data_IF_217348161810
#
_entry.id   IF_217348161810
#
_cell.length_a   1.000
_cell.length_b   1.000
_cell.length_c   1.000
_cell.angle_alpha   90.00
_cell.angle_beta   90.00
_cell.angle_gamma   90.00
#
_symmetry.space_group_name_H-M   'P 1'
#
loop_
_entity.id
_entity.type
_entity.pdbx_description
1 polymer ?
#
# COMPACT_ATOMS: atom_id res chain seq x y z
N UNK A 1 -5.36 -5.97 17.98
CA UNK A 1 -4.13 -5.32 17.25
C UNK A 1 -4.57 -4.78 16.69
N UNK A 2 -5.13 -3.16 17.06
CA UNK A 2 -5.47 -2.52 16.31
C UNK A 2 -5.18 -1.38 15.19
N UNK A 3 -4.85 -2.02 14.21
CA UNK A 3 -4.01 -2.08 12.89
C UNK A 3 -4.46 -1.07 12.44
N UNK A 4 -3.75 0.48 12.81
CA UNK A 4 -4.42 1.73 12.27
C UNK A 4 -5.10 1.60 10.99
N UNK A 5 -6.22 1.88 11.46
CA UNK A 5 -7.55 1.73 10.45
C UNK A 5 -6.92 3.48 9.21
N UNK A 6 -7.08 3.30 8.37
CA UNK A 6 -6.42 4.03 6.97
C UNK A 6 -7.69 4.16 6.37
N UNK A 7 -8.41 5.43 7.08
CA UNK A 7 -9.62 6.17 6.90
C UNK A 7 -9.56 6.28 5.71
N UNK A 8 -10.61 6.62 4.52
CA UNK A 8 -10.92 7.19 3.56
C UNK A 8 -10.05 8.73 3.76
N UNK A 9 -10.29 8.83 4.37
CA UNK A 9 -10.24 10.80 4.45
C UNK A 9 -8.64 10.64 4.62
N UNK A 10 -7.93 9.89 5.77
CA UNK A 10 -6.06 9.81 5.74
C UNK A 10 -5.60 9.60 4.69
N UNK A 11 -6.08 8.56 3.65
CA UNK A 11 -5.29 8.48 2.45
C UNK A 11 -5.43 9.45 1.25
N UNK A 12 -6.96 10.08 1.42
CA UNK A 12 -7.14 11.76 0.39
C UNK A 12 -5.95 12.37 1.45
N UNK A 13 -5.94 12.99 2.67
CA UNK A 13 -4.90 13.57 3.41
C UNK A 13 -3.48 13.12 2.66
N UNK A 14 -3.00 12.45 2.48
CA UNK A 14 -1.79 11.95 1.96
C UNK A 14 -1.41 12.19 0.76
N UNK A 15 -3.00 11.47 -0.37
CA UNK A 15 -2.48 12.03 -1.55
C UNK A 15 -2.62 13.54 -2.02
N UNK A 16 -3.10 14.51 -1.16
CA UNK A 16 -3.06 15.64 -1.26
C UNK A 16 -1.95 16.13 -1.03
N UNK A 17 -1.04 15.71 0.01
CA UNK A 17 -0.11 16.51 0.62
C UNK A 17 1.52 15.70 -0.47
N UNK A 18 1.21 14.13 -0.78
CA UNK A 18 2.24 14.17 -2.04
C UNK A 18 2.04 14.61 -3.21
N UNK A 19 0.95 14.95 -3.44
CA UNK A 19 0.45 15.71 -5.39
C UNK A 19 1.27 17.48 -4.63
N UNK A 20 1.06 18.31 -3.17
CA UNK A 20 1.35 19.42 -3.02
C UNK A 20 2.56 19.29 -2.93
N UNK A 21 3.91 18.16 -2.44
CA UNK A 21 5.07 18.46 -2.32
C UNK A 21 5.44 18.40 -3.97
N UNK A 22 5.39 17.24 -4.61
CA UNK A 22 5.61 16.95 -5.97
C UNK A 22 5.49 18.01 -7.08
N UNK A 23 4.69 19.10 -6.62
CA UNK A 23 4.10 20.37 -7.78
C UNK A 23 5.09 21.48 -7.06
N UNK A 24 5.23 21.15 -5.55
CA UNK A 24 6.20 22.35 -4.57
C UNK A 24 7.81 22.21 -5.59
N UNK A 25 7.92 20.85 -5.31
CA UNK A 25 9.71 20.52 -5.55
C UNK A 25 9.61 20.84 -7.38
N UNK A 26 8.83 20.59 -8.15
CA UNK A 26 8.98 20.98 -10.04
C UNK A 26 8.69 22.74 -9.74
N UNK A 27 8.05 23.27 -8.85
CA UNK A 27 8.00 24.32 -9.19
C UNK A 27 9.34 24.96 -8.55
N UNK A 28 10.01 24.57 -7.84
CA UNK A 28 11.18 24.95 -7.07
C UNK A 28 12.07 24.90 -8.35
N UNK A 29 12.52 24.08 -9.25
CA UNK A 29 13.22 23.71 -10.34
C UNK A 29 13.10 24.86 -11.24
N UNK A 30 11.91 25.00 -11.66
CA UNK A 30 11.05 26.37 -12.43
C UNK A 30 12.13 27.34 -11.94
N UNK A 31 12.17 27.84 -10.84
CA UNK A 31 12.23 29.23 -9.94
C UNK A 31 13.47 28.93 -10.08
N UNK A 32 14.21 28.17 -9.63
CA UNK A 32 16.10 27.78 -9.52
C UNK A 32 16.49 28.07 -11.14
N UNK A 33 16.17 27.49 -12.26
CA UNK A 33 16.29 27.26 -13.24
C UNK A 33 15.80 28.77 -14.34
N UNK A 34 14.80 29.54 -13.54
CA UNK A 34 14.34 31.08 -14.17
C UNK A 34 15.25 31.87 -13.56
N UNK A 35 15.96 31.71 -12.53
CA UNK A 35 16.83 32.80 -11.87
C UNK A 35 17.34 33.68 -12.30
N UNK A 36 17.33 34.86 -12.95
CA UNK A 36 18.56 35.99 -13.11
C UNK A 36 19.75 36.30 -12.35
N UNK A 37 21.14 35.61 -13.43
CA UNK A 37 22.02 35.72 -12.70
C UNK A 37 22.42 37.53 -12.42
N UNK A 38 22.81 36.99 -10.80
CA UNK A 38 22.83 38.55 -10.39
C UNK A 38 24.11 38.83 -11.39
N UNK A 39 24.32 40.39 -10.95
CA UNK A 39 25.64 40.94 -11.49
C UNK A 39 26.88 40.96 -10.56
N UNK A 40 27.79 40.21 -10.90
CA UNK A 40 28.96 39.71 -9.52
C UNK A 40 28.49 38.31 -9.38
N UNK A 41 27.70 37.76 -9.65
CA UNK A 41 27.70 36.12 -9.09
C UNK A 41 28.92 35.76 -9.34
N UNK A 42 29.20 35.32 -7.88
CA UNK A 42 30.42 34.30 -7.61
C UNK A 42 30.10 32.85 -8.16
N UNK A 43 31.54 32.30 -7.67
CA UNK A 43 31.32 30.38 -8.27
C UNK A 43 30.51 29.64 -7.23
N UNK A 44 30.94 30.80 -6.15
CA UNK A 44 30.21 29.60 -4.94
C UNK A 44 28.57 29.87 -4.84
N UNK A 45 28.10 31.04 -5.48
CA UNK A 45 26.51 31.21 -5.32
C UNK A 45 25.73 30.20 -6.96
N UNK A 46 26.72 30.28 -7.44
CA UNK A 46 26.52 29.10 -8.64
C UNK A 46 26.56 28.00 -8.53
N UNK A 47 27.50 27.18 -7.43
CA UNK A 47 27.60 26.05 -6.94
C UNK A 47 27.02 25.55 -5.73
N UNK A 48 25.98 26.84 -5.16
CA UNK A 48 24.70 26.87 -4.26
C UNK A 48 23.90 26.47 -5.00
N UNK A 49 23.44 27.12 -6.30
CA UNK A 49 21.95 26.86 -7.03
C UNK A 49 22.40 25.08 -7.90
N UNK A 50 23.38 25.23 -8.14
CA UNK A 50 23.30 23.24 -8.64
C UNK A 50 23.37 22.40 -7.53
N UNK A 51 23.48 22.57 -6.37
CA UNK A 51 22.96 21.86 -5.76
C UNK A 51 21.94 21.92 -4.78
N UNK A 52 21.43 23.11 -4.62
CA UNK A 52 20.01 23.09 -4.79
C UNK A 52 19.09 22.62 -5.94
N UNK A 53 19.65 22.43 -7.41
CA UNK A 53 18.89 21.67 -8.20
C UNK A 53 18.72 20.41 -8.30
N UNK A 54 19.90 20.06 -7.64
CA UNK A 54 20.17 18.68 -7.48
C UNK A 54 19.32 17.83 -6.23
N UNK A 55 19.04 18.85 -5.08
CA UNK A 55 18.26 18.36 -4.20
C UNK A 55 16.76 18.49 -4.09
N UNK A 56 16.40 19.40 -4.63
CA UNK A 56 14.69 19.52 -5.56
C UNK A 56 14.63 18.48 -6.51
N UNK A 57 15.08 18.10 -7.29
CA UNK A 57 14.94 17.00 -8.74
C UNK A 57 15.29 15.77 -7.43
N UNK A 58 15.82 15.02 -6.44
CA UNK A 58 16.04 14.33 -6.07
C UNK A 58 14.80 13.66 -5.15
N UNK A 59 14.39 15.23 -4.20
CA UNK A 59 12.88 15.33 -3.71
C UNK A 59 12.01 15.11 -4.74
N UNK A 60 11.74 15.55 -5.92
CA UNK A 60 10.75 15.63 -6.68
C UNK A 60 10.63 13.95 -7.30
N UNK A 61 11.77 13.21 -6.69
CA UNK A 61 11.52 11.60 -7.51
C UNK A 61 11.09 10.36 -6.44
N UNK A 62 11.28 11.33 -5.28
CA UNK A 62 10.96 10.70 -3.72
C UNK A 62 8.89 10.82 -3.73
N UNK A 63 8.73 12.17 -3.92
CA UNK A 63 7.52 12.22 -4.16
C UNK A 63 6.67 11.52 -5.10
N UNK A 64 7.46 11.55 -6.36
CA UNK A 64 6.63 10.38 -7.53
C UNK A 64 6.75 9.05 -6.91
N UNK A 65 7.77 8.71 -5.87
CA UNK A 65 7.72 7.29 -5.39
C UNK A 65 6.79 6.85 -3.78
N UNK A 66 6.52 7.89 -3.56
CA UNK A 66 5.17 8.09 -2.45
C UNK A 66 4.09 8.00 -2.93
N UNK A 67 3.75 8.41 -4.18
CA UNK A 67 2.77 8.33 -4.99
C UNK A 67 2.36 7.19 -5.73
N UNK A 68 3.61 6.22 -6.33
CA UNK A 68 3.57 4.97 -6.71
C UNK A 68 3.37 3.79 -4.98
N UNK A 69 3.66 4.57 -4.27
CA UNK A 69 3.86 3.41 -2.81
C UNK A 69 1.96 3.80 -2.68
N UNK A 70 1.44 4.63 -2.45
CA UNK A 70 0.08 4.90 -1.90
C UNK A 70 -0.87 4.26 -3.16
N UNK A 71 -0.28 4.05 -4.57
CA UNK A 71 -1.22 3.66 -5.15
C UNK A 71 -1.26 1.72 -5.03
N UNK A 72 0.21 1.53 -4.64
CA UNK A 72 0.19 -0.33 -4.41
C UNK A 72 -0.56 -0.27 -2.94
N UNK A 73 -0.53 0.33 -2.00
CA UNK A 73 -1.46 0.16 -0.57
C UNK A 73 -3.13 0.38 -0.98
N UNK A 74 -3.83 1.42 -2.14
CA UNK A 74 -5.03 1.08 -2.66
C UNK A 74 -5.49 -0.17 -3.31
N UNK A 75 -3.88 -0.93 -3.97
CA UNK A 75 -4.49 -2.07 -4.56
C UNK A 75 -4.26 -3.35 -3.70
N UNK A 76 -3.37 -2.97 -2.80
CA UNK A 76 -3.39 -4.13 -1.67
C UNK A 76 -4.40 -4.11 -1.20
N UNK A 77 -5.33 -3.20 -0.69
CA UNK A 77 -6.54 -2.88 0.63
C UNK A 77 -7.59 -3.68 -0.72
N UNK A 78 -7.44 -2.95 -2.26
CA UNK A 78 -8.64 -3.98 -3.25
C UNK A 78 -8.19 -5.32 -3.29
N UNK A 79 -7.06 -5.89 -3.33
CA UNK A 79 -7.26 -7.12 -3.50
C UNK A 79 -7.16 -8.52 -2.34
N UNK A 80 -6.44 -7.77 -1.23
CA UNK A 80 -7.07 -8.02 -0.72
C UNK A 80 -7.51 -8.22 0.70
N UNK A 81 -8.55 -7.01 0.50
CA UNK A 81 -9.75 -6.73 1.53
C UNK A 81 -9.31 -6.70 2.91
N UNK A 82 -10.25 -6.54 3.87
CA UNK A 82 -10.03 -6.56 5.12
C UNK A 82 -10.47 -8.17 4.97
N UNK A 83 -9.17 -8.88 6.04
CA UNK A 83 -8.84 -10.12 6.32
C UNK A 83 -10.15 -10.87 6.29
N UNK A 84 -10.37 -11.68 5.73
CA UNK A 84 -11.74 -12.85 5.48
C UNK A 84 -11.97 -13.48 6.91
N UNK A 85 -12.86 -13.50 7.67
CA UNK A 85 -13.29 -14.08 8.48
C UNK A 85 -12.69 -15.76 8.50
N UNK A 86 -12.76 -16.14 10.28
CA UNK A 86 -12.25 -17.59 9.64
C UNK A 86 -13.19 -19.07 9.30
N UNK A 87 -14.25 -17.98 8.69
CA UNK A 87 -15.10 -18.72 7.50
C UNK A 87 -15.20 -18.34 6.17
N UNK A 88 -14.58 -17.81 5.78
CA UNK A 88 -15.17 -17.38 4.51
C UNK A 88 -13.37 -17.45 3.62
N UNK A 89 -13.89 -18.75 2.96
CA UNK A 89 -13.21 -19.28 2.10
C UNK A 89 -13.78 -19.62 0.91
N UNK A 90 -13.41 -20.42 -0.51
CA UNK A 90 -13.82 -21.12 -1.20
C UNK A 90 -13.38 -22.39 -1.41
N UNK A 91 -14.69 -22.74 -0.68
CA UNK A 91 -14.61 -24.21 0.17
C UNK A 91 -15.46 -24.95 1.33
N UNK A 92 -16.07 -23.65 2.11
CA UNK A 92 -16.34 -24.30 3.84
C UNK A 92 -17.64 -24.72 3.57
N UNK A 93 -18.30 -24.99 2.75
CA UNK A 93 -19.83 -25.70 2.38
C UNK A 93 -19.18 -27.52 2.74
N UNK A 94 -18.32 -27.29 1.82
CA UNK A 94 -17.89 -29.18 1.37
C UNK A 94 -17.32 -29.44 2.24
N UNK A 95 -16.30 -29.01 3.02
CA UNK A 95 -15.15 -29.48 4.11
C UNK A 95 -15.99 -29.89 5.08
N UNK A 96 -17.20 -29.18 6.14
CA UNK A 96 -17.60 -29.30 7.07
C UNK A 96 -19.36 -30.25 7.11
N UNK A 97 -19.38 -30.36 5.70
CA UNK A 97 -20.89 -31.35 5.26
C UNK A 97 -19.67 -32.92 5.03
N UNK A 98 -18.98 -32.99 4.35
CA UNK A 98 -18.00 -34.20 4.46
C UNK A 98 -17.38 -34.78 5.90
N UNK A 99 -16.80 -33.63 6.61
CA UNK A 99 -16.67 -33.97 8.20
C UNK A 99 -17.78 -35.00 8.62
N UNK A 100 -19.23 -34.33 8.59
CA UNK A 100 -20.16 -34.74 9.14
C UNK A 100 -20.56 -36.10 8.53
N UNK A 101 -20.26 -36.60 6.92
CA UNK A 101 -20.59 -37.64 6.84
C UNK A 101 -19.67 -38.78 6.63
N UNK A 102 -17.89 -38.63 6.95
CA UNK A 102 -17.35 -39.14 7.66
C UNK A 102 -17.55 -39.89 8.81
N UNK A 103 -18.24 -39.01 9.43
CA UNK A 103 -18.22 -39.27 10.86
C UNK A 103 -19.54 -40.08 11.05
N UNK A 104 -20.80 -40.21 9.84
CA UNK A 104 -21.76 -40.78 9.54
C UNK A 104 -21.66 -42.34 9.42
N UNK A 105 -20.19 -42.48 8.47
CA UNK A 105 -20.07 -43.53 7.94
C UNK A 105 -19.02 -44.41 8.81
N UNK A 106 -18.19 -43.91 9.71
CA UNK A 106 -17.72 -44.55 10.48
C UNK A 106 -18.20 -44.97 12.11
N UNK A 107 -19.03 -44.39 12.39
CA UNK A 107 -20.23 -44.92 13.29
C UNK A 107 -21.28 -45.99 12.70
N UNK A 108 -21.42 -45.91 11.47
CA UNK A 108 -22.16 -46.75 10.83
C UNK A 108 -21.23 -48.51 10.60
N UNK A 109 -19.92 -48.09 10.18
CA UNK A 109 -18.91 -49.15 10.11
C UNK A 109 -18.86 -49.80 12.00
N UNK A 110 -18.77 -49.00 12.58
CA UNK A 110 -18.62 -49.54 14.18
C UNK A 110 -19.37 -50.46 14.71
N UNK A 111 -20.68 -49.76 14.20
CA UNK A 111 -22.07 -50.79 14.43
C UNK A 111 -22.21 -51.80 14.08
N UNK A 112 -21.86 -51.70 12.32
CA UNK A 112 -21.65 -53.39 11.93
C UNK A 112 -20.40 -54.51 12.59
N UNK A 113 -19.74 -53.84 13.25
CA UNK A 113 -18.50 -54.31 13.50
C UNK A 113 -18.53 -54.73 14.97
N UNK A 114 -19.94 -54.05 15.39
CA UNK A 114 -20.21 -54.87 16.53
C UNK A 114 -21.06 -55.76 17.28
N UNK A 115 -22.60 -55.31 16.06
CA UNK A 115 -23.41 -56.08 15.76
C UNK A 115 -23.03 -57.60 15.12
N UNK A 116 -21.51 -57.97 14.99
CA UNK A 116 -21.55 -59.64 14.61
C UNK A 116 -20.48 -60.24 15.81
N UNK A 117 -21.48 -60.52 16.63
CA UNK A 117 -21.07 -60.81 17.87
C UNK A 117 -21.94 -62.47 18.29
#
# INVERSE_FOLDING_TARGET
MEGAQQTTSGLIDRENATIAELLTRFLNLVKLAASPVEEGATKEVAAAQAFEMECESSALVRASEDLLQLTRELKELWLFGPLRGIKEGEGEGKMDEDSIKVGEMVEALLKKTSGTA
#
